data_IF_124593903695
#
_entry.id   IF_124593903695
#
_cell.length_a   1.000
_cell.length_b   1.000
_cell.length_c   1.000
_cell.angle_alpha   90.00
_cell.angle_beta   90.00
_cell.angle_gamma   90.00
#
_symmetry.space_group_name_H-M   'P 1'
#
loop_
_entity.id
_entity.type
_entity.pdbx_description
1 polymer ?
#
# COMPACT_ATOMS: atom_id res chain seq x y z
N UNK A 1 7.01 18.02 -6.82
CA UNK A 1 8.33 17.61 -7.07
C UNK A 1 8.67 16.09 -6.06
N UNK A 2 9.01 15.20 -6.74
CA UNK A 2 9.35 14.21 -6.45
C UNK A 2 9.86 13.58 -4.98
N UNK A 3 10.90 14.82 -4.48
CA UNK A 3 11.60 14.74 -3.64
C UNK A 3 10.43 15.18 -2.45
N UNK A 4 9.61 16.25 -2.65
CA UNK A 4 8.85 16.62 -1.98
C UNK A 4 8.01 15.26 -0.97
N UNK A 5 7.81 14.56 -1.99
CA UNK A 5 7.05 13.63 -1.71
C UNK A 5 7.36 12.42 -0.95
N UNK A 6 8.90 12.55 -1.58
CA UNK A 6 9.55 11.16 -0.72
C UNK A 6 10.13 11.55 1.03
N UNK A 7 10.21 13.24 0.87
CA UNK A 7 10.46 13.88 2.28
C UNK A 7 9.20 13.28 3.69
N UNK A 8 7.60 13.03 2.70
CA UNK A 8 6.68 12.71 3.39
C UNK A 8 6.27 11.45 3.62
N UNK A 9 7.28 10.83 3.26
CA UNK A 9 7.21 9.11 3.47
C UNK A 9 7.77 9.21 5.16
N UNK A 10 6.94 8.62 6.34
CA UNK A 10 7.72 8.38 7.73
C UNK A 10 7.45 7.12 8.24
N UNK A 11 6.63 6.59 7.83
CA UNK A 11 6.26 4.73 8.34
C UNK A 11 6.42 4.03 7.43
N UNK A 12 6.79 2.63 7.63
CA UNK A 12 6.88 1.62 7.04
C UNK A 12 5.53 1.28 7.08
N UNK A 13 4.51 0.75 5.90
CA UNK A 13 3.52 0.32 6.12
C UNK A 13 3.03 -0.96 7.24
N UNK A 14 3.79 -1.46 7.39
CA UNK A 14 3.88 -2.76 8.53
C UNK A 14 4.46 -2.37 9.36
N UNK A 15 3.81 -2.88 10.81
CA UNK A 15 4.49 -2.91 12.38
C UNK A 15 5.94 -3.52 12.22
N UNK A 16 6.82 -2.85 12.96
CA UNK A 16 8.08 -3.81 13.02
C UNK A 16 7.67 -5.06 13.37
N UNK A 17 8.81 -6.38 13.29
CA UNK A 17 8.55 -7.63 14.63
C UNK A 17 9.07 -7.21 16.03
N UNK A 18 8.25 -7.76 16.56
CA UNK A 18 9.29 -8.06 18.11
C UNK A 18 10.80 -7.73 18.18
N UNK A 19 11.22 -8.38 17.39
CA UNK A 19 12.77 -8.19 17.07
C UNK A 19 13.62 -6.87 16.58
N UNK A 20 14.11 -5.90 17.67
CA UNK A 20 14.43 -4.69 17.08
C UNK A 20 15.23 -4.78 15.69
N UNK A 21 14.69 -3.71 14.60
CA UNK A 21 15.59 -3.55 13.53
C UNK A 21 15.04 -4.70 12.19
N UNK A 22 14.11 -5.55 12.76
CA UNK A 22 13.53 -6.56 12.11
C UNK A 22 11.99 -6.57 11.52
N UNK A 23 11.43 -6.33 9.88
CA UNK A 23 10.16 -6.10 9.97
C UNK A 23 9.66 -7.13 9.61
N UNK A 24 7.91 -7.86 10.00
CA UNK A 24 7.66 -9.28 9.69
C UNK A 24 7.61 -9.53 8.37
N UNK A 25 7.76 -8.90 7.64
CA UNK A 25 7.52 -8.82 5.53
C UNK A 25 8.62 -8.89 5.16
N UNK A 26 8.60 -9.86 4.29
CA UNK A 26 9.57 -9.61 3.54
C UNK A 26 9.22 -9.07 1.89
N UNK A 27 9.98 -8.49 0.90
CA UNK A 27 9.55 -7.65 -0.23
C UNK A 27 10.87 -7.88 -1.27
N UNK A 28 10.52 -7.65 -2.13
CA UNK A 28 10.97 -7.38 -3.89
C UNK A 28 11.40 -6.79 -4.70
N UNK A 29 12.00 -5.87 -5.16
CA UNK A 29 11.82 -5.06 -6.51
C UNK A 29 11.08 -5.55 -7.23
N UNK A 30 9.85 -5.54 -7.59
CA UNK A 30 9.40 -6.25 -8.41
C UNK A 30 8.50 -5.06 -9.60
N UNK A 31 8.62 -4.28 -9.29
CA UNK A 31 8.04 -3.26 -10.31
C UNK A 31 8.01 -2.80 -11.68
N UNK A 32 7.15 -2.88 -12.03
CA UNK A 32 6.81 -3.33 -13.99
C UNK A 32 6.79 -4.92 -14.25
N UNK A 33 7.33 -5.60 -13.14
CA UNK A 33 6.67 -7.05 -13.51
C UNK A 33 6.14 -7.19 -14.19
N UNK A 34 5.83 -8.42 -15.39
CA UNK A 34 4.69 -8.63 -15.83
C UNK A 34 3.65 -9.62 -15.07
N UNK A 35 2.22 -9.16 -15.01
CA UNK A 35 1.50 -9.28 -14.56
C UNK A 35 0.16 -9.38 -15.57
N UNK A 36 -0.48 -10.81 -15.46
CA UNK A 36 -1.30 -11.53 -16.55
C UNK A 36 -2.90 -11.24 -15.94
N UNK A 37 -3.24 -11.04 -14.91
CA UNK A 37 -4.34 -11.30 -14.62
C UNK A 37 -5.29 -10.01 -15.23
N UNK A 38 -6.58 -9.86 -16.16
CA UNK A 38 -6.81 -8.74 -16.82
C UNK A 38 -6.58 -8.11 -17.73
N UNK A 39 -5.41 -8.82 -17.83
CA UNK A 39 -4.53 -8.93 -19.67
C UNK A 39 -3.15 -8.49 -18.84
N UNK A 40 -1.86 -7.89 -20.34
CA UNK A 40 -0.76 -8.15 -20.16
C UNK A 40 -0.43 -6.37 -19.61
N UNK A 41 0.20 -6.74 -18.25
CA UNK A 41 0.56 -5.10 -17.33
C UNK A 41 1.25 -5.59 -16.43
N UNK A 42 2.01 -4.17 -16.50
CA UNK A 42 3.38 -3.97 -15.26
C UNK A 42 2.53 -3.90 -14.04
N UNK A 43 3.50 -4.72 -12.76
CA UNK A 43 3.20 -4.64 -11.60
C UNK A 43 3.32 -3.09 -10.73
N UNK A 44 2.80 -2.48 -10.69
CA UNK A 44 2.98 -0.77 -9.95
C UNK A 44 2.87 -0.76 -8.67
N UNK A 45 3.81 -0.91 -7.94
CA UNK A 45 3.97 -1.23 -6.64
C UNK A 45 5.05 -2.55 -6.30
N UNK A 46 5.03 -2.46 -5.02
CA UNK A 46 6.21 -3.48 -4.12
C UNK A 46 4.76 -4.53 -3.29
N UNK A 47 4.97 -5.80 -3.76
CA UNK A 47 4.32 -6.53 -2.54
C UNK A 47 4.77 -7.07 -1.21
N UNK A 48 4.30 -6.47 -0.02
CA UNK A 48 4.81 -6.87 1.18
C UNK A 48 4.37 -8.28 1.72
N UNK A 49 5.39 -8.98 1.56
CA UNK A 49 4.86 -10.63 1.73
C UNK A 49 5.29 -11.18 3.39
N UNK A 50 3.69 -11.40 4.15
CA UNK A 50 4.22 -11.64 5.80
C UNK A 50 4.40 -13.06 5.71
N UNK A 51 5.20 -13.38 7.17
CA UNK A 51 5.51 -14.83 7.45
C UNK A 51 4.66 -15.55 7.27
N UNK A 52 3.11 -15.25 7.52
CA UNK A 52 1.99 -16.27 7.70
C UNK A 52 0.85 -15.93 6.33
N UNK A 53 0.18 -16.80 5.90
CA UNK A 53 -0.90 -17.00 5.36
C UNK A 53 -2.42 -16.23 5.70
N UNK A 54 -2.58 -15.27 6.67
CA UNK A 54 -3.61 -15.04 8.01
C UNK A 54 -3.98 -13.77 6.98
N UNK A 55 -5.02 -14.02 7.04
CA UNK A 55 -6.31 -12.62 6.23
C UNK A 55 -6.58 -12.20 7.61
N UNK A 56 -6.72 -10.52 7.92
CA UNK A 56 -7.00 -9.48 8.99
C UNK A 56 -6.33 -10.06 9.95
N UNK A 57 -4.66 -10.30 9.36
CA UNK A 57 -3.93 -10.52 11.23
C UNK A 57 -3.13 -9.22 11.07
N UNK A 58 -2.57 -9.11 10.28
CA UNK A 58 -1.46 -8.00 10.43
C UNK A 58 -2.10 -6.74 9.84
N UNK A 59 -1.76 -5.38 10.76
CA UNK A 59 -2.31 -4.11 10.79
C UNK A 59 -1.90 -3.70 9.64
N UNK A 60 -2.04 -2.92 8.63
CA UNK A 60 -1.67 -1.72 7.81
C UNK A 60 -1.53 -0.25 8.04
N UNK A 61 -0.78 0.25 8.34
CA UNK A 61 -0.14 1.71 8.45
C UNK A 61 -0.12 2.75 7.36
N UNK A 62 -0.72 3.84 7.76
CA UNK A 62 -0.34 4.87 6.46
C UNK A 62 1.46 5.65 6.63
N UNK A 63 2.11 5.39 5.84
CA UNK A 63 3.35 5.68 5.40
C UNK A 63 3.46 6.84 5.22
N UNK A 64 2.86 7.93 5.29
CA UNK A 64 2.37 9.06 5.53
C UNK A 64 1.11 9.86 5.98
N UNK A 65 1.54 11.11 6.48
CA UNK A 65 0.20 12.27 6.31
C UNK A 65 -0.42 12.45 5.30
N UNK A 66 -1.70 12.44 5.04
CA UNK A 66 -2.35 13.12 4.28
C UNK A 66 -4.34 12.60 4.25
N UNK A 67 -4.84 12.85 3.04
CA UNK A 67 -6.25 12.49 3.47
C UNK A 67 -6.68 11.22 2.75
N UNK A 68 -8.13 10.49 3.08
CA UNK A 68 -8.27 9.11 2.47
C UNK A 68 -8.92 10.14 1.05
N UNK A 69 -8.12 10.13 -0.13
CA UNK A 69 -9.29 9.73 -1.47
C UNK A 69 -9.98 9.01 -2.19
N UNK A 70 -9.34 7.95 -1.77
CA UNK A 70 -10.33 6.92 -2.22
C UNK A 70 -10.43 5.60 -1.18
N UNK A 71 -11.40 4.71 -1.17
CA UNK A 71 -11.88 3.36 -1.08
C UNK A 71 -13.02 2.80 -1.30
N UNK A 72 -12.69 1.51 -1.28
CA UNK A 72 -14.17 0.53 -1.37
C UNK A 72 -13.38 -0.42 -2.39
N UNK A 73 -14.26 -1.05 -3.15
CA UNK A 73 -13.64 -2.42 -4.02
C UNK A 73 -13.07 -1.85 -5.36
N UNK A 74 -12.15 -2.28 -5.67
CA UNK A 74 -11.82 -2.70 -7.38
C UNK A 74 -11.36 -3.87 -7.79
N UNK A 75 -11.87 -4.50 -8.49
CA UNK A 75 -11.80 -5.67 -9.27
C UNK A 75 -10.36 -6.41 -8.96
N UNK A 76 -9.38 -5.20 -9.25
CA UNK A 76 -7.89 -6.08 -9.45
C UNK A 76 -7.40 -5.86 -7.92
N UNK A 77 -7.74 -4.71 -7.25
CA UNK A 77 -7.17 -4.65 -6.27
C UNK A 77 -8.13 -4.90 -4.42
N UNK A 78 -9.09 -5.22 -4.64
CA UNK A 78 -10.07 -5.27 -3.74
C UNK A 78 -10.38 -4.40 -3.07
N UNK A 79 -10.09 -4.51 -1.59
CA UNK A 79 -10.43 -3.52 -0.99
C UNK A 79 -9.19 -2.62 -0.72
N UNK A 80 -9.34 -1.50 -1.10
CA UNK A 80 -8.33 -0.94 -1.36
C UNK A 80 -8.07 0.94 -0.70
N UNK A 81 -7.94 1.52 -0.23
CA UNK A 81 -7.19 2.94 0.31
C UNK A 81 -6.41 3.49 -0.06
N UNK A 82 -6.79 4.90 -0.60
CA UNK A 82 -5.52 5.88 -0.96
C UNK A 82 -5.25 6.74 -0.47
N UNK A 83 -4.52 7.20 -0.04
CA UNK A 83 -4.43 8.57 0.67
C UNK A 83 -3.20 9.45 -0.38
N UNK A 84 -3.77 10.77 -0.57
CA UNK A 84 -3.52 11.39 -0.97
C UNK A 84 -2.45 13.19 0.14
N UNK A 85 -1.40 12.92 -0.36
CA UNK A 85 -0.54 13.41 0.34
C UNK A 85 -0.44 14.82 0.10
N UNK A 86 -0.06 16.14 1.31
CA UNK A 86 -0.03 17.27 0.79
C UNK A 86 0.45 17.88 -0.16
N UNK A 87 1.95 17.23 -0.38
CA UNK A 87 2.66 17.29 -1.79
C UNK A 87 2.08 16.85 -2.63
N UNK A 88 0.71 16.23 -2.58
CA UNK A 88 0.45 15.25 -4.22
C UNK A 88 0.36 14.16 -4.75
N UNK A 89 1.79 13.72 -3.27
CA UNK A 89 1.63 12.13 -4.26
C UNK A 89 0.17 11.05 -3.43
N UNK A 90 0.40 10.28 -4.15
CA UNK A 90 -0.50 9.19 -3.97
C UNK A 90 -0.04 8.15 -3.46
N UNK A 91 -0.60 7.46 -2.57
CA UNK A 91 -0.34 6.29 -1.43
C UNK A 91 -1.57 5.45 -1.83
N UNK A 92 -1.30 4.24 -2.18
CA UNK A 92 -2.11 2.87 -2.36
C UNK A 92 -1.54 1.80 -1.40
N UNK A 93 -2.88 1.11 -0.81
CA UNK A 93 -3.03 0.31 0.08
C UNK A 93 -3.87 -0.81 -0.84
N UNK A 94 -3.51 -1.74 -1.40
CA UNK A 94 -4.22 -3.08 -2.00
C UNK A 94 -5.10 -4.55 -1.14
N UNK A 95 -5.54 -4.89 -1.44
CA UNK A 95 -5.92 -6.70 -1.07
C UNK A 95 -6.36 -6.32 0.40
N UNK A 96 -6.80 -5.68 1.14
CA UNK A 96 -7.01 -5.18 2.43
C UNK A 96 -8.06 -6.36 2.91
N UNK A 97 -8.00 -7.17 4.04
CA UNK A 97 -9.46 -7.72 4.49
C UNK A 97 -10.63 -6.52 5.07
N UNK A 98 -10.10 -5.88 5.48
CA UNK A 98 -11.36 -4.77 6.51
C UNK A 98 -10.42 -3.20 6.45
N UNK A 99 -11.29 -2.25 7.19
CA UNK A 99 -10.76 -1.15 7.21
C UNK A 99 -10.62 -1.27 8.57
N UNK A 100 -9.77 0.29 9.25
CA UNK A 100 -9.97 0.89 10.62
C UNK A 100 -10.84 1.19 10.97
N UNK A 101 -11.59 1.23 12.17
CA UNK A 101 -13.08 1.94 12.86
C UNK A 101 -12.74 3.45 12.21
N UNK A 102 -13.87 3.86 11.71
CA UNK A 102 -14.07 4.99 11.55
C UNK A 102 -13.28 6.15 10.04
N UNK A 103 -12.58 4.85 9.35
CA UNK A 103 -12.25 5.18 7.85
C UNK A 103 -13.28 5.36 7.10
N UNK A 104 -13.04 6.63 6.38
CA UNK A 104 -14.11 7.14 5.47
C UNK A 104 -13.42 8.13 4.84
N UNK A 105 -13.68 8.31 3.75
CA UNK A 105 -13.13 9.29 1.85
C UNK A 105 -13.43 10.50 3.19
N UNK A 106 -12.34 11.58 2.42
CA UNK A 106 -11.94 12.74 3.23
C UNK A 106 -11.70 12.98 4.37
N UNK A 107 -11.50 11.75 5.57
CA UNK A 107 -11.14 11.83 6.33
C UNK A 107 -9.19 12.02 6.10
N UNK A 108 -8.78 12.89 7.32
CA UNK A 108 -7.51 13.17 7.38
C UNK A 108 -7.07 12.02 8.58
N UNK A 109 -5.97 11.64 8.05
CA UNK A 109 -4.89 10.69 8.51
C UNK A 109 -3.42 11.41 8.61
N UNK A 110 -2.61 10.69 9.78
CA UNK A 110 -1.45 10.85 10.19
C UNK A 110 -0.66 9.68 9.79
N UNK A 111 0.26 9.98 9.16
CA UNK A 111 1.89 8.92 8.98
C UNK A 111 1.68 8.18 10.38
N UNK A 112 1.64 6.84 10.12
CA UNK A 112 1.18 6.08 11.19
C UNK A 112 0.24 5.64 11.89
N UNK A 113 -0.44 6.05 11.22
CA UNK A 113 -2.08 5.94 11.31
C UNK A 113 -2.38 4.71 11.06
N UNK A 114 -2.94 3.39 11.74
CA UNK A 114 -4.08 2.69 10.98
C UNK A 114 -5.16 2.83 10.03
N UNK A 115 -4.62 2.11 9.21
CA UNK A 115 -5.82 2.43 7.84
C UNK A 115 -6.88 0.84 7.72
N UNK A 116 -6.09 -0.25 8.37
CA UNK A 116 -6.40 -1.32 8.06
C UNK A 116 -5.87 -2.74 7.98
N UNK A 117 -5.89 -3.91 7.52
CA UNK A 117 -5.36 -5.45 8.15
C UNK A 117 -5.05 -5.82 6.52
N UNK A 118 -3.97 -6.53 6.44
CA UNK A 118 -3.71 -6.81 5.20
C UNK A 118 -4.91 -7.94 4.97
N UNK A 119 -4.87 -8.59 3.47
CA UNK A 119 -5.45 -9.53 3.80
C UNK A 119 -5.24 -9.75 2.17
N UNK A 120 -6.12 -10.78 1.44
CA UNK A 120 -6.09 -11.48 0.00
C UNK A 120 -7.40 -11.19 -1.06
N UNK A 121 -8.40 -9.84 -0.46
CA UNK A 121 -8.88 -9.40 -1.52
C UNK A 121 -8.72 -8.73 -3.14
N UNK A 122 -9.42 -9.39 -3.82
CA UNK A 122 -9.42 -9.11 -5.21
C UNK A 122 -9.46 -10.21 -6.05
N UNK A 123 -9.16 -9.62 -7.87
CA UNK A 123 -9.13 -10.48 -8.32
C UNK A 123 -10.39 -11.23 -8.62
N UNK A 124 -11.55 -10.86 -8.82
CA UNK A 124 -12.74 -10.93 -9.35
C UNK A 124 -13.64 -9.79 -8.45
N UNK A 125 -15.09 -10.09 -8.25
CA UNK A 125 -16.08 -9.65 -7.98
C UNK A 125 -15.97 -9.03 -6.41
N UNK A 126 -17.22 -8.09 -5.84
CA UNK A 126 -16.73 -7.64 -4.44
C UNK A 126 -17.03 -8.53 -3.76
N UNK A 127 -15.53 -9.04 -2.53
CA UNK A 127 -15.87 -9.48 -1.81
C UNK A 127 -15.00 -10.88 -2.39
N UNK A 128 -14.38 -10.99 -3.37
CA UNK A 128 -13.09 -12.39 -3.66
C UNK A 128 -12.07 -12.11 -3.06
N UNK A 129 -11.82 -13.59 -2.62
CA UNK A 129 -10.70 -13.74 -1.71
C UNK A 129 -10.07 -14.64 -1.62
N UNK A 130 -8.96 -15.10 -1.31
CA UNK A 130 -8.37 -16.58 -1.61
C UNK A 130 -7.69 -17.08 -3.08
N UNK A 131 -7.42 -15.83 -4.52
CA UNK A 131 -6.44 -15.97 -5.40
C UNK A 131 -5.41 -16.06 -5.23
N UNK A 132 -4.88 -15.41 -4.20
CA UNK A 132 -3.78 -15.38 -4.20
C UNK A 132 -3.57 -15.55 -2.46
N UNK A 133 -1.88 -15.62 -2.16
CA UNK A 133 -1.16 -15.47 -0.79
C UNK A 133 -1.63 -14.06 -0.08
N UNK A 134 -2.07 -13.86 1.10
CA UNK A 134 -2.29 -13.09 1.83
C UNK A 134 -1.14 -12.06 1.80
N UNK A 135 -1.17 -10.68 1.65
CA UNK A 135 -0.08 -9.51 0.82
C UNK A 135 -0.86 -8.58 1.11
N UNK A 136 0.40 -7.54 1.36
CA UNK A 136 0.00 -5.62 0.92
C UNK A 136 0.97 -5.82 -0.61
N UNK A 137 -0.01 -5.25 -1.20
CA UNK A 137 0.47 -4.27 -2.48
C UNK A 137 0.16 -2.93 -2.26
N UNK A 138 1.65 -2.25 -2.07
CA UNK A 138 1.84 -0.92 -1.54
C UNK A 138 2.34 0.02 -2.85
N UNK A 139 1.71 0.82 -3.89
CA UNK A 139 1.85 1.68 -4.89
C UNK A 139 2.17 2.73 -4.33
N UNK A 140 2.73 3.82 -5.30
CA UNK A 140 3.29 5.40 -4.93
C UNK A 140 2.91 6.16 -6.59
N UNK A 141 2.34 7.33 -6.61
CA UNK A 141 1.88 7.60 -8.12
C UNK A 141 2.70 9.24 -7.31
N UNK A 142 2.70 9.43 -8.47
CA UNK A 142 3.09 11.33 -8.32
C UNK A 142 2.43 11.60 -9.57
N UNK A 143 1.74 12.91 -9.86
CA UNK A 143 1.45 13.87 -10.88
C UNK A 143 2.45 14.27 -11.70
N UNK A 144 2.50 13.92 -12.56
CA UNK A 144 3.38 15.07 -13.94
C UNK A 144 3.32 16.57 -14.41
N UNK A 145 3.77 17.08 -14.81
CA UNK A 145 3.39 18.68 -14.52
C UNK A 145 2.39 18.64 -15.90
N UNK A 146 2.01 18.07 -16.66
CA UNK A 146 0.77 17.75 -17.21
C UNK A 146 -0.61 17.13 -16.80
N UNK A 147 -0.48 17.21 -15.58
CA UNK A 147 -1.66 16.60 -14.30
C UNK A 147 -1.43 15.03 -14.79
N UNK A 148 -0.84 14.30 -15.32
CA UNK A 148 -1.03 12.85 -15.39
C UNK A 148 -0.53 11.75 -14.02
N UNK A 149 -0.98 11.10 -13.60
CA UNK A 149 -0.79 10.44 -12.32
C UNK A 149 0.04 9.33 -13.27
N UNK A 150 1.54 9.10 -12.88
CA UNK A 150 2.38 7.64 -12.88
C UNK A 150 3.13 7.09 -11.63
N UNK A 151 3.15 6.19 -11.62
CA UNK A 151 3.60 4.79 -11.08
C UNK A 151 5.26 5.17 -10.43
N UNK A 152 5.38 5.31 -9.37
CA UNK A 152 6.99 5.40 -8.90
C UNK A 152 7.50 3.89 -8.50
N UNK A 153 8.70 3.44 -8.07
CA UNK A 153 9.02 2.00 -7.88
C UNK A 153 9.44 2.60 -6.35
N UNK A 154 8.16 2.02 -5.24
CA UNK A 154 8.21 2.25 -4.09
C UNK A 154 9.49 1.74 -3.40
N UNK A 155 10.02 0.42 -4.22
CA UNK A 155 10.77 -0.19 -3.21
C UNK A 155 12.28 0.67 -2.57
N UNK A 156 12.55 0.96 -3.19
CA UNK A 156 13.93 2.00 -2.84
C UNK A 156 13.64 2.75 -1.11
N UNK A 157 12.48 3.34 -1.31
CA UNK A 157 12.17 4.30 -0.11
C UNK A 157 11.34 3.09 1.15
N UNK A 158 11.06 2.05 0.65
CA UNK A 158 10.78 1.02 1.66
C UNK A 158 12.00 0.47 2.37
N UNK A 159 12.95 0.28 1.34
CA UNK A 159 14.20 -0.14 2.07
C UNK A 159 14.79 1.32 2.63
N UNK A 160 14.66 2.07 2.32
CA UNK A 160 15.28 3.29 3.08
C UNK A 160 14.71 2.82 4.54
N UNK A 161 13.38 2.74 4.89
CA UNK A 161 12.31 2.80 6.23
C UNK A 161 12.87 1.21 7.35
N UNK A 162 13.61 0.26 6.30
CA UNK A 162 13.84 -0.68 6.88
C UNK A 162 14.61 -0.38 7.67
N UNK A 163 15.77 0.05 7.29
CA UNK A 163 16.74 0.84 8.20
C UNK A 163 16.99 1.41 9.20
N UNK A 164 15.72 2.16 9.21
CA UNK A 164 15.75 2.72 10.22
C UNK A 164 15.04 3.00 11.60
N UNK A 165 15.65 2.83 12.79
CA UNK A 165 15.47 2.33 13.82
C UNK A 165 14.35 3.41 14.70
#
# INVERSE_FOLDING_TARGET
TCRAIWNTVKYFPIPESEKPGRKFVSFADSWMEERNYGGKRGHEGTDLMPPTNQRGFYPVFSATAGTVEHMGWLQKGGWRIGIRSEQGGYFYYAHLSEYAPGMEEGKTVEAGEMLGYMGDSGYGEEGTVGQFAVHLHFGIYIQTADGREVSVDPYWILKGLEGEP
#
